data_IF_386193624723
#
_entry.id   IF_386193624723
#
_cell.length_a   1.000
_cell.length_b   1.000
_cell.length_c   1.000
_cell.angle_alpha   90.00
_cell.angle_beta   90.00
_cell.angle_gamma   90.00
#
_symmetry.space_group_name_H-M   'P 1'
#
loop_
_entity.id
_entity.type
_entity.pdbx_description
1 polymer ?
#
# COMPACT_ATOMS: atom_id res chain seq x y z
N UNK A 1 3.57 14.75 9.67
CA UNK A 1 4.80 14.93 9.06
C UNK A 1 5.92 14.76 9.71
N UNK A 2 6.51 13.85 9.15
CA UNK A 2 7.58 12.69 9.89
C UNK A 2 8.26 12.54 8.55
N UNK A 3 8.85 12.86 7.54
CA UNK A 3 9.27 11.98 6.03
C UNK A 3 11.23 13.04 5.79
N UNK A 4 11.37 13.90 6.03
CA UNK A 4 12.62 14.48 5.76
C UNK A 4 14.34 13.93 6.93
N UNK A 5 13.10 12.92 7.74
CA UNK A 5 14.06 12.55 9.11
C UNK A 5 14.75 11.01 8.81
N UNK A 6 13.61 10.41 7.88
CA UNK A 6 13.74 9.07 8.08
C UNK A 6 14.92 9.02 6.61
N UNK A 7 14.98 9.58 5.69
CA UNK A 7 16.06 9.32 4.81
C UNK A 7 17.64 9.28 5.52
N UNK A 8 17.74 10.31 6.41
CA UNK A 8 19.03 9.97 7.61
C UNK A 8 19.01 8.27 8.05
N UNK A 9 17.81 7.90 8.73
CA UNK A 9 18.22 7.00 9.32
C UNK A 9 18.16 5.93 7.89
N UNK A 10 17.59 6.18 7.08
CA UNK A 10 17.72 4.99 5.57
C UNK A 10 19.05 4.72 5.05
N UNK A 11 20.17 5.78 5.11
CA UNK A 11 21.30 6.44 3.97
C UNK A 11 22.48 6.00 5.56
N UNK A 12 22.34 6.09 6.59
CA UNK A 12 22.77 5.31 7.70
C UNK A 12 22.92 4.05 7.96
N UNK A 13 21.76 3.36 7.63
CA UNK A 13 21.37 2.07 7.25
C UNK A 13 22.07 1.37 6.32
N UNK A 14 21.72 1.44 4.98
CA UNK A 14 22.59 1.78 3.11
C UNK A 14 23.72 1.73 3.61
N UNK A 15 24.68 2.46 4.52
CA UNK A 15 25.80 2.25 4.98
C UNK A 15 26.38 1.71 6.02
N UNK A 16 25.73 0.68 6.39
CA UNK A 16 25.78 -0.39 7.68
C UNK A 16 26.55 0.17 8.97
N UNK A 17 26.17 1.81 9.05
CA UNK A 17 26.70 2.78 10.05
C UNK A 17 25.72 2.92 11.36
N UNK A 18 26.33 2.67 13.11
CA UNK A 18 25.93 3.05 13.81
C UNK A 18 25.63 4.21 14.21
N UNK A 19 24.69 4.67 15.04
CA UNK A 19 24.60 6.04 15.85
C UNK A 19 25.95 6.71 16.03
N UNK A 20 26.34 5.79 16.77
CA UNK A 20 28.28 6.50 17.45
C UNK A 20 28.90 6.86 16.23
N UNK A 21 28.90 6.15 15.34
CA UNK A 21 29.80 6.12 13.76
C UNK A 21 29.62 7.54 13.29
N UNK A 22 28.32 7.79 13.04
CA UNK A 22 27.68 9.06 12.68
C UNK A 22 27.94 10.22 13.15
N UNK A 23 27.45 10.20 14.64
CA UNK A 23 27.56 11.02 15.49
C UNK A 23 29.05 11.62 15.46
N UNK A 24 30.14 10.98 15.81
CA UNK A 24 31.74 10.86 16.10
C UNK A 24 31.94 11.35 14.49
N UNK A 25 32.13 11.41 13.22
CA UNK A 25 32.35 11.40 12.15
C UNK A 25 32.50 12.96 11.32
N UNK A 26 30.68 13.29 12.21
CA UNK A 26 30.37 14.70 11.96
C UNK A 26 30.51 15.60 13.01
N UNK A 27 31.30 14.98 14.48
CA UNK A 27 31.20 15.76 15.39
C UNK A 27 30.22 16.46 16.31
N UNK A 28 29.24 15.48 16.66
CA UNK A 28 27.90 15.77 17.23
C UNK A 28 27.77 14.37 18.73
N UNK A 29 26.71 15.02 19.76
CA UNK A 29 26.01 13.73 20.10
C UNK A 29 25.21 12.56 19.70
N UNK A 30 25.59 11.58 20.03
CA UNK A 30 24.99 10.48 19.80
C UNK A 30 23.42 10.39 19.88
N UNK A 31 23.35 11.11 21.08
CA UNK A 31 21.50 11.82 21.47
C UNK A 31 20.97 12.97 20.64
N UNK A 32 21.82 13.69 20.09
CA UNK A 32 21.77 14.20 18.45
C UNK A 32 21.14 13.47 17.46
N UNK A 33 21.34 13.05 16.88
CA UNK A 33 21.59 11.57 16.18
C UNK A 33 20.05 11.51 15.83
N UNK A 34 20.05 10.77 17.25
CA UNK A 34 18.53 9.60 17.60
C UNK A 34 17.92 10.89 17.68
N UNK A 35 17.83 12.03 18.07
CA UNK A 35 16.85 12.84 18.05
C UNK A 35 16.93 13.68 16.38
N UNK A 36 17.53 13.54 15.88
CA UNK A 36 17.54 13.76 14.39
C UNK A 36 16.75 12.74 13.79
N UNK A 37 17.27 11.52 13.33
CA UNK A 37 16.41 10.45 12.88
C UNK A 37 14.86 10.27 13.51
N UNK A 38 14.89 10.54 14.89
CA UNK A 38 13.01 10.62 14.92
C UNK A 38 12.52 12.00 14.92
N UNK A 39 13.10 13.10 14.19
CA UNK A 39 12.68 14.47 13.47
C UNK A 39 12.37 15.06 15.27
N UNK A 40 12.52 14.78 16.42
CA UNK A 40 11.97 15.23 17.32
C UNK A 40 12.69 16.76 17.97
N UNK A 41 14.39 17.42 16.82
CA UNK A 41 14.69 18.69 17.44
C UNK A 41 15.48 19.17 15.89
N UNK A 42 14.88 20.62 15.93
CA UNK A 42 15.66 21.34 14.97
C UNK A 42 16.69 21.56 15.01
N UNK A 43 17.64 22.22 13.84
CA UNK A 43 18.92 21.84 13.47
C UNK A 43 19.31 23.24 13.52
N UNK A 44 20.74 23.58 13.82
CA UNK A 44 21.55 24.62 13.83
C UNK A 44 21.65 24.52 12.13
N UNK A 45 22.11 25.91 11.22
CA UNK A 45 22.68 25.49 10.30
C UNK A 45 23.95 24.80 9.79
N UNK A 46 25.04 25.02 10.76
CA UNK A 46 25.97 23.91 10.54
C UNK A 46 25.79 22.47 10.85
N UNK A 47 24.93 21.83 11.46
CA UNK A 47 24.80 20.47 11.97
C UNK A 47 23.86 19.95 10.63
N UNK A 48 23.27 20.85 9.43
CA UNK A 48 22.74 20.22 8.40
C UNK A 48 23.82 19.98 7.26
N UNK A 49 24.87 21.62 7.47
CA UNK A 49 25.58 21.39 6.15
C UNK A 49 26.84 20.37 6.10
N UNK A 50 27.32 19.90 7.65
CA UNK A 50 27.66 18.58 7.90
C UNK A 50 27.00 17.17 7.13
N UNK A 51 25.81 17.59 7.52
CA UNK A 51 24.89 16.10 7.14
C UNK A 51 24.98 15.94 5.63
N UNK A 52 25.02 17.20 4.94
CA UNK A 52 24.30 17.00 3.78
C UNK A 52 25.41 17.09 2.72
N UNK A 53 27.20 17.66 3.46
CA UNK A 53 28.44 17.01 3.05
C UNK A 53 29.06 15.43 3.34
N UNK A 54 28.57 14.97 4.49
CA UNK A 54 29.01 13.44 4.93
C UNK A 54 27.77 12.43 3.55
N UNK A 55 26.20 13.21 3.82
CA UNK A 55 26.04 11.80 2.82
C UNK A 55 25.55 11.98 1.67
N UNK A 56 26.13 13.27 0.78
CA UNK A 56 25.76 14.26 -0.23
C UNK A 56 24.66 14.50 -0.49
N UNK A 57 23.50 14.57 0.62
CA UNK A 57 22.01 15.05 -0.03
C UNK A 57 21.71 16.55 0.55
N UNK A 58 20.85 17.04 0.12
CA UNK A 58 20.30 18.53 0.30
C UNK A 58 19.50 18.05 1.34
N UNK A 59 19.57 18.48 2.51
CA UNK A 59 18.73 18.47 3.58
C UNK A 59 18.36 19.81 3.78
N UNK A 60 17.41 20.90 3.64
CA UNK A 60 17.36 22.45 4.13
C UNK A 60 16.72 22.31 6.02
N UNK A 61 17.62 23.34 6.52
CA UNK A 61 17.13 23.56 7.91
C UNK A 61 15.77 24.02 7.98
N UNK A 62 14.98 23.11 8.54
CA UNK A 62 13.91 24.00 8.78
C UNK A 62 13.81 24.94 10.23
N UNK A 63 13.67 26.77 9.30
CA UNK A 63 14.22 27.61 10.21
C UNK A 63 13.10 28.04 11.11
N UNK A 64 12.43 27.29 11.38
CA UNK A 64 11.10 27.44 11.77
C UNK A 64 10.89 26.68 13.04
N UNK A 65 11.57 27.20 14.49
CA UNK A 65 10.11 26.91 15.40
C UNK A 65 8.91 26.96 15.27
N UNK A 66 8.22 25.41 15.12
CA UNK A 66 6.77 25.10 15.67
C UNK A 66 6.07 25.66 16.17
N UNK A 67 6.16 27.20 16.27
CA UNK A 67 4.97 27.81 16.83
C UNK A 67 3.74 27.12 16.51
N UNK A 68 2.80 26.76 16.90
CA UNK A 68 1.55 25.76 17.12
C UNK A 68 0.70 26.51 16.14
N UNK A 69 1.20 27.14 15.22
CA UNK A 69 -0.17 28.18 14.43
C UNK A 69 0.12 28.30 13.02
N UNK A 70 0.53 27.42 12.30
CA UNK A 70 0.50 26.54 10.49
C UNK A 70 -0.63 25.69 11.07
N UNK A 71 -1.01 24.94 11.63
CA UNK A 71 -1.75 23.69 12.07
C UNK A 71 -2.96 23.80 11.45
N UNK A 72 -3.69 24.87 10.88
CA UNK A 72 -5.19 24.57 10.05
C UNK A 72 -4.79 24.19 8.62
N UNK A 73 -4.57 24.86 7.79
CA UNK A 73 -4.65 25.02 6.16
C UNK A 73 -3.81 23.48 6.07
N UNK A 74 -3.05 22.75 6.39
CA UNK A 74 -2.46 21.72 6.39
C UNK A 74 -3.65 20.27 6.32
N UNK A 75 -4.06 20.39 7.68
CA UNK A 75 -4.86 19.43 8.19
C UNK A 75 -5.88 19.53 7.60
N UNK A 76 -6.75 20.29 6.90
CA UNK A 76 -8.06 20.28 5.85
C UNK A 76 -7.47 19.76 4.70
N UNK A 77 -6.21 19.86 4.10
CA UNK A 77 -6.04 19.43 2.73
C UNK A 77 -5.40 17.80 2.81
N UNK A 78 -5.21 17.45 4.47
CA UNK A 78 -4.94 15.90 4.52
C UNK A 78 -6.34 15.42 5.14
N UNK A 79 -7.02 16.03 5.41
CA UNK A 79 -8.60 15.23 5.96
C UNK A 79 -9.74 15.22 4.88
N UNK A 80 -9.29 16.35 3.69
CA UNK A 80 -10.34 16.46 2.53
C UNK A 80 -9.62 15.13 1.43
N UNK A 81 -8.23 14.73 1.47
CA UNK A 81 -7.61 13.47 0.45
C UNK A 81 -8.08 12.57 1.22
N UNK A 82 -8.21 11.96 2.77
CA UNK A 82 -8.53 11.22 3.13
C UNK A 82 -9.84 11.05 3.28
N UNK A 83 -10.80 11.54 3.21
CA UNK A 83 -12.15 11.59 2.98
C UNK A 83 -12.41 11.35 1.88
N UNK A 84 -12.10 11.87 0.23
CA UNK A 84 -11.87 11.50 -0.34
C UNK A 84 -11.47 10.05 -0.84
N UNK A 85 -10.42 9.62 -0.36
CA UNK A 85 -9.92 8.12 -0.56
C UNK A 85 -10.90 7.05 0.85
N UNK A 86 -11.73 7.41 1.48
CA UNK A 86 -12.53 7.07 1.95
C UNK A 86 -14.18 6.57 0.89
N UNK A 87 -14.35 7.70 0.25
CA UNK A 87 -15.26 7.60 -0.77
C UNK A 87 -15.27 6.64 -1.62
N UNK A 88 -13.97 6.65 -2.25
CA UNK A 88 -13.63 6.13 -3.41
C UNK A 88 -13.41 4.33 -2.98
N UNK A 89 -12.64 4.04 -2.06
CA UNK A 89 -12.85 3.42 -1.02
C UNK A 89 -14.14 2.19 -0.75
N UNK A 90 -14.90 3.08 -0.58
CA UNK A 90 -16.02 2.86 -0.11
C UNK A 90 -17.35 2.12 -1.71
N UNK A 91 -16.95 2.81 -2.56
CA UNK A 91 -17.73 2.61 -4.03
C UNK A 91 -16.69 1.38 -4.43
N UNK A 92 -15.51 1.15 -4.13
CA UNK A 92 -14.85 -0.04 -4.97
C UNK A 92 -15.16 -1.14 -3.88
N UNK A 93 -15.61 -1.19 -2.90
CA UNK A 93 -16.25 -2.58 -1.99
C UNK A 93 -17.65 -2.55 -2.76
N UNK A 94 -18.28 -1.68 -2.77
CA UNK A 94 -19.62 -1.60 -3.28
C UNK A 94 -19.66 -2.48 -4.55
N UNK A 95 -18.69 -2.07 -5.45
CA UNK A 95 -18.60 -2.46 -7.15
C UNK A 95 -18.38 -3.91 -7.00
N UNK A 96 -17.19 -4.32 -5.80
CA UNK A 96 -16.80 -5.88 -6.02
C UNK A 96 -17.75 -6.59 -5.18
N UNK A 97 -18.69 -6.17 -4.45
CA UNK A 97 -19.96 -7.03 -4.11
C UNK A 97 -20.63 -7.16 -4.93
N UNK A 98 -21.35 -6.41 -5.93
CA UNK A 98 -22.22 -6.38 -6.65
C UNK A 98 -21.31 -7.35 -7.83
N UNK A 99 -20.20 -7.32 -8.19
CA UNK A 99 -19.46 -8.25 -9.20
C UNK A 99 -19.43 -9.59 -8.68
N UNK A 100 -19.71 -9.52 -7.42
CA UNK A 100 -19.77 -11.27 -6.92
C UNK A 100 -21.11 -11.93 -7.17
N UNK A 101 -22.25 -10.62 -6.72
CA UNK A 101 -23.40 -11.51 -7.06
C UNK A 101 -23.67 -11.60 -8.37
N UNK A 102 -23.30 -10.86 -9.34
CA UNK A 102 -23.39 -11.21 -10.84
C UNK A 102 -22.22 -12.35 -11.22
N UNK A 103 -20.90 -12.76 -10.87
CA UNK A 103 -20.34 -14.12 -10.76
C UNK A 103 -21.34 -15.60 -10.43
N UNK A 104 -22.08 -14.96 -8.75
CA UNK A 104 -22.62 -15.99 -8.72
C UNK A 104 -23.74 -16.45 -9.62
N UNK A 105 -25.07 -15.15 -9.77
CA UNK A 105 -25.46 -15.72 -11.09
C UNK A 105 -25.26 -16.43 -11.88
N UNK A 106 -24.20 -15.75 -12.47
CA UNK A 106 -23.50 -16.72 -13.83
C UNK A 106 -22.99 -18.55 -13.68
N UNK A 107 -22.50 -18.32 -12.14
CA UNK A 107 -22.05 -20.00 -12.03
C UNK A 107 -23.29 -20.80 -12.13
N UNK A 108 -24.29 -19.68 -11.54
CA UNK A 108 -26.23 -20.99 -11.66
C UNK A 108 -26.22 -21.26 -12.92
N UNK A 109 -26.04 -20.60 -13.79
CA UNK A 109 -26.52 -19.89 -15.45
C UNK A 109 -25.39 -21.31 -16.12
N UNK A 110 -24.47 -21.57 -15.70
CA UNK A 110 -23.43 -21.92 -15.97
C UNK A 110 -23.43 -23.74 -15.86
N UNK A 111 -23.76 -23.47 -14.53
CA UNK A 111 -24.13 -25.07 -13.95
C UNK A 111 -25.40 -25.45 -14.43
N UNK A 112 -26.46 -24.71 -14.58
CA UNK A 112 -27.80 -25.18 -15.36
C UNK A 112 -28.13 -25.67 -16.91
N UNK A 113 -26.82 -24.64 -17.74
CA UNK A 113 -26.70 -24.82 -19.31
C UNK A 113 -26.25 -26.17 -19.12
N UNK A 114 -24.72 -26.94 -18.38
CA UNK A 114 -23.86 -28.10 -18.15
C UNK A 114 -25.21 -29.07 -17.68
N UNK A 115 -26.16 -28.93 -16.93
CA UNK A 115 -27.11 -29.93 -16.36
C UNK A 115 -28.00 -30.05 -17.97
N UNK A 116 -27.98 -28.86 -18.74
CA UNK A 116 -29.18 -29.56 -19.87
C UNK A 116 -28.83 -30.26 -20.92
N UNK A 117 -26.87 -29.87 -21.09
CA UNK A 117 -26.40 -30.50 -21.98
C UNK A 117 -26.24 -31.73 -22.09
N UNK A 118 -25.61 -32.35 -20.62
CA UNK A 118 -25.38 -33.59 -20.39
C UNK A 118 -27.19 -34.13 -20.49
N UNK A 119 -28.19 -33.55 -19.86
CA UNK A 119 -29.46 -34.45 -19.64
C UNK A 119 -30.21 -34.50 -21.49
N UNK A 120 -29.72 -33.49 -22.62
CA UNK A 120 -30.00 -33.71 -23.84
C UNK A 120 -29.04 -35.00 -24.51
N UNK A 121 -27.74 -34.81 -24.12
CA UNK A 121 -27.11 -35.87 -24.36
C UNK A 121 -27.86 -36.87 -23.85
N UNK A 122 -27.85 -37.43 -22.94
CA UNK A 122 -28.46 -38.67 -22.31
C UNK A 122 -29.85 -39.14 -23.00
N UNK A 123 -30.58 -38.10 -23.28
CA UNK A 123 -31.57 -38.37 -23.41
C UNK A 123 -31.58 -38.65 -25.47
N UNK A 124 -30.88 -38.18 -26.35
CA UNK A 124 -30.16 -38.34 -27.90
C UNK A 124 -29.87 -39.52 -27.98
N UNK A 125 -29.20 -40.05 -26.95
CA UNK A 125 -28.45 -41.52 -26.99
C UNK A 125 -29.18 -42.80 -26.51
N UNK A 126 -30.30 -42.22 -25.60
CA UNK A 126 -31.13 -43.43 -24.98
C UNK A 126 -31.99 -44.32 -25.85
N UNK A 127 -32.39 -43.66 -27.03
CA UNK A 127 -33.31 -44.68 -28.44
C UNK A 127 -32.31 -45.23 -28.97
N UNK A 128 -30.93 -44.66 -29.08
CA UNK A 128 -29.72 -45.83 -29.61
C UNK A 128 -29.49 -46.83 -28.74
N UNK A 129 -28.78 -46.88 -27.92
CA UNK A 129 -28.61 -48.04 -27.05
C UNK A 129 -29.76 -48.74 -26.50
N UNK A 130 -31.02 -48.34 -26.58
CA UNK A 130 -31.93 -49.50 -26.52
C UNK A 130 -32.08 -50.16 -27.45
N UNK A 131 -31.97 -49.29 -28.75
CA UNK A 131 -32.13 -50.28 -30.39
C UNK A 131 -31.11 -51.51 -30.52
N UNK A 132 -29.64 -50.87 -30.02
CA UNK A 132 -28.58 -51.92 -29.68
C UNK A 132 -28.98 -52.94 -28.48
N UNK A 133 -29.34 -52.96 -27.58
CA UNK A 133 -30.05 -53.76 -26.60
C UNK A 133 -30.98 -55.00 -26.94
N UNK A 134 -31.46 -53.98 -27.99
CA UNK A 134 -32.73 -55.07 -28.70
C UNK A 134 -32.41 -56.21 -29.38
N UNK A 135 -30.98 -55.45 -30.56
CA UNK A 135 -30.48 -56.35 -31.35
C UNK A 135 -29.39 -57.16 -31.13
N UNK A 136 -28.85 -57.46 -29.47
CA UNK A 136 -27.99 -58.17 -29.36
C UNK A 136 -28.74 -59.89 -28.47
N UNK A 137 -29.90 -60.27 -29.64
CA UNK A 137 -30.35 -61.31 -29.06
C UNK A 137 -29.93 -62.59 -30.04
#
# INVERSE_FOLDING_TARGET
>A
MADDFRILRLKREERGYTLSKVASDIGVSTSMICKLEKGVTSFTKEVVDKLNSYYGIKLVPLKYKCSLTVYTDRKDWYMKINDELKEKNKKLINRINELEKENRKLKLRVNAVEKAVSGNYSMAYRPINKAKESNDI
#
